data_IF_047627999154
#
_entry.id   IF_047627999154
#
_cell.length_a   1.000
_cell.length_b   1.000
_cell.length_c   1.000
_cell.angle_alpha   90.00
_cell.angle_beta   90.00
_cell.angle_gamma   90.00
#
_symmetry.space_group_name_H-M   'P 1'
#
loop_
_entity.id
_entity.type
_entity.pdbx_description
1 polymer ?
#
# COMPACT_ATOMS: atom_id res chain seq x y z
N UNK A 1 -27.81 30.39 -56.64
CA UNK A 1 -27.40 28.89 -55.41
C UNK A 1 -25.97 28.36 -56.29
N UNK A 2 -25.42 28.19 -55.52
CA UNK A 2 -23.78 28.01 -55.63
C UNK A 2 -23.77 26.99 -54.23
N UNK A 3 -23.53 26.05 -54.11
CA UNK A 3 -23.28 25.73 -52.84
C UNK A 3 -22.12 24.72 -52.32
N UNK A 4 -21.79 25.32 -51.27
CA UNK A 4 -20.74 25.36 -50.59
C UNK A 4 -20.41 23.91 -49.85
N UNK A 5 -19.37 23.34 -50.38
CA UNK A 5 -18.94 21.77 -50.20
C UNK A 5 -18.22 21.74 -48.67
N UNK A 6 -19.35 20.77 -48.08
CA UNK A 6 -19.38 20.19 -46.58
C UNK A 6 -17.99 19.53 -46.25
N UNK A 7 -17.17 19.51 -47.35
CA UNK A 7 -15.62 18.88 -47.08
C UNK A 7 -14.69 19.48 -47.10
N UNK A 8 -14.64 20.79 -47.19
CA UNK A 8 -13.21 21.60 -46.85
C UNK A 8 -13.15 22.31 -45.37
N UNK A 9 -13.92 21.80 -44.22
CA UNK A 9 -14.31 22.52 -42.94
C UNK A 9 -13.16 21.65 -42.19
N UNK A 10 -12.28 20.31 -42.46
CA UNK A 10 -11.70 18.91 -41.73
C UNK A 10 -10.50 19.21 -41.71
N UNK A 11 -10.02 20.31 -42.83
CA UNK A 11 -8.34 20.94 -42.82
C UNK A 11 -7.45 21.35 -42.27
N UNK A 12 -8.41 22.16 -41.13
CA UNK A 12 -7.69 23.03 -40.50
C UNK A 12 -8.03 23.02 -39.18
N UNK A 13 -8.28 22.08 -38.72
CA UNK A 13 -8.65 21.39 -37.00
C UNK A 13 -7.23 20.79 -36.90
N UNK A 14 -6.27 20.21 -37.33
CA UNK A 14 -5.13 19.19 -37.06
C UNK A 14 -4.10 19.69 -36.89
N UNK A 15 -3.67 21.01 -36.14
CA UNK A 15 -1.97 21.77 -36.36
C UNK A 15 -2.01 21.55 -34.82
N UNK A 16 -3.17 22.00 -34.02
CA UNK A 16 -2.90 22.34 -32.48
C UNK A 16 -3.00 21.53 -31.40
N UNK A 17 -2.57 20.21 -31.46
CA UNK A 17 -2.86 18.90 -30.62
C UNK A 17 -1.61 18.84 -30.12
N UNK A 18 -0.73 18.98 -30.43
CA UNK A 18 0.69 18.51 -29.93
C UNK A 18 1.39 19.25 -28.90
N UNK A 19 0.52 19.91 -28.35
CA UNK A 19 1.38 20.88 -27.00
C UNK A 19 0.51 20.18 -25.48
N UNK A 20 -0.13 19.66 -25.41
CA UNK A 20 -1.41 19.42 -23.91
C UNK A 20 -0.69 18.03 -23.50
N UNK A 21 0.46 17.98 -23.66
CA UNK A 21 1.60 16.48 -23.03
C UNK A 21 2.48 17.23 -21.81
N UNK A 22 2.29 17.99 -21.59
CA UNK A 22 3.27 18.30 -20.36
C UNK A 22 2.41 18.79 -18.83
N UNK A 23 1.04 18.25 -18.59
CA UNK A 23 0.26 18.69 -17.43
C UNK A 23 1.20 17.63 -16.29
N UNK A 24 2.35 18.54 -15.61
CA UNK A 24 2.66 17.99 -14.65
C UNK A 24 1.59 17.89 -13.16
N UNK A 25 1.47 16.88 -13.22
CA UNK A 25 0.41 16.53 -12.24
C UNK A 25 0.35 17.24 -11.09
N UNK A 26 0.01 18.38 -10.90
CA UNK A 26 -0.13 19.17 -9.63
C UNK A 26 -2.03 19.14 -9.93
N UNK A 27 -2.58 18.58 -9.00
CA UNK A 27 -3.84 18.13 -8.99
C UNK A 27 -4.69 16.92 -9.49
N UNK A 28 -3.72 16.00 -9.59
CA UNK A 28 -4.40 14.70 -9.39
C UNK A 28 -5.30 14.37 -8.05
N UNK A 29 -6.16 13.29 -8.47
CA UNK A 29 -6.59 12.82 -7.65
C UNK A 29 -6.29 11.69 -6.58
N UNK A 30 -4.96 11.81 -6.82
CA UNK A 30 -4.26 10.16 -6.72
C UNK A 30 -4.24 9.86 -4.97
N UNK A 31 -3.75 11.38 -4.41
CA UNK A 31 -3.57 11.46 -3.09
C UNK A 31 -4.94 10.87 -2.35
N UNK A 32 -6.06 11.82 -2.97
CA UNK A 32 -7.44 11.41 -2.27
C UNK A 32 -8.14 10.13 -2.37
N UNK A 33 -7.78 9.54 -3.49
CA UNK A 33 -8.03 8.02 -3.66
C UNK A 33 -7.21 6.85 -2.72
N UNK A 34 -6.19 7.25 -2.88
CA UNK A 34 -5.35 6.57 -1.85
C UNK A 34 -5.84 6.99 -0.41
N UNK A 35 -6.09 7.95 0.10
CA UNK A 35 -6.65 8.19 1.45
C UNK A 35 -8.00 7.43 1.35
N UNK A 36 -9.17 7.72 0.89
CA UNK A 36 -10.26 6.84 0.91
C UNK A 36 -10.33 5.57 1.15
N UNK A 37 -9.24 4.91 0.12
CA UNK A 37 -8.70 3.30 0.44
C UNK A 37 -8.00 3.06 1.59
N UNK A 38 -7.33 4.09 2.09
CA UNK A 38 -6.90 3.80 3.99
C UNK A 38 -8.05 3.65 4.60
N UNK A 39 -8.72 5.03 4.41
CA UNK A 39 -10.09 4.57 5.09
C UNK A 39 -10.43 3.54 5.72
N UNK A 40 -11.24 3.44 4.40
CA UNK A 40 -11.56 1.73 4.31
C UNK A 40 -11.07 0.64 4.70
N UNK A 41 -10.24 0.79 4.68
CA UNK A 41 -8.84 -0.66 5.23
C UNK A 41 -8.75 -0.20 6.26
N UNK A 42 -8.74 0.45 7.19
CA UNK A 42 -8.32 1.30 8.83
C UNK A 42 -9.49 0.77 9.04
N UNK A 43 -11.03 1.55 8.68
CA UNK A 43 -12.24 0.90 9.81
C UNK A 43 -12.34 -0.68 9.83
N UNK A 44 -12.14 -1.21 7.94
CA UNK A 44 -12.53 -2.54 8.08
C UNK A 44 -11.45 -3.62 8.74
N UNK A 45 -10.19 -2.81 9.26
CA UNK A 45 -9.17 -3.46 10.16
C UNK A 45 -9.67 -3.69 11.47
N UNK A 46 -10.32 -2.43 12.13
CA UNK A 46 -11.24 -2.27 13.30
C UNK A 46 -12.29 -2.72 13.51
N UNK A 47 -12.79 -3.26 12.50
CA UNK A 47 -14.48 -3.78 12.46
C UNK A 47 -14.12 -5.53 12.80
N UNK A 48 -13.13 -6.21 11.82
CA UNK A 48 -12.67 -7.57 11.70
C UNK A 48 -11.67 -7.73 12.86
N UNK A 49 -10.87 -6.91 13.81
CA UNK A 49 -10.22 -7.08 14.63
C UNK A 49 -9.99 -6.13 15.82
N UNK A 50 -11.08 -6.00 15.83
CA UNK A 50 -10.99 -4.86 17.69
C UNK A 50 -9.81 -4.33 18.52
N UNK A 51 -9.53 -5.23 18.48
CA UNK A 51 -8.05 -5.19 19.43
C UNK A 51 -6.92 -4.39 19.06
N UNK A 52 -7.07 -4.35 17.80
CA UNK A 52 -6.38 -3.64 16.79
C UNK A 52 -6.29 -1.87 17.20
N UNK A 53 -7.12 -1.74 17.40
CA UNK A 53 -7.88 -0.23 17.71
C UNK A 53 -6.73 0.65 18.67
N UNK A 54 -6.62 -0.45 20.05
CA UNK A 54 -5.74 -0.12 21.03
C UNK A 54 -3.99 -0.12 20.69
N UNK A 55 -3.59 -0.83 19.78
CA UNK A 55 -2.52 -0.87 19.35
C UNK A 55 -2.09 0.02 18.49
N UNK A 56 -2.68 0.53 17.32
CA UNK A 56 -3.20 1.73 16.74
C UNK A 56 -2.88 3.20 17.28
N UNK A 57 -3.77 3.61 18.66
CA UNK A 57 -3.49 4.42 19.34
C UNK A 57 -2.01 4.31 20.41
N UNK A 58 -1.36 3.62 20.47
CA UNK A 58 -0.36 3.39 20.84
C UNK A 58 1.22 3.48 20.16
N UNK A 59 0.75 3.70 18.55
CA UNK A 59 1.35 3.78 18.07
C UNK A 59 2.14 4.83 17.48
N UNK A 60 3.68 5.41 17.39
CA UNK A 60 3.67 6.48 16.83
C UNK A 60 3.17 6.72 15.42
N UNK A 61 3.17 5.55 14.43
CA UNK A 61 2.35 6.07 13.22
C UNK A 61 1.98 4.32 12.79
N UNK A 62 0.87 4.65 11.83
CA UNK A 62 0.92 3.35 10.82
C UNK A 62 0.88 3.56 9.56
N UNK A 63 1.69 2.98 9.11
CA UNK A 63 1.49 2.69 7.37
C UNK A 63 0.39 1.68 6.83
N UNK A 64 -0.45 2.61 6.51
CA UNK A 64 -1.40 1.71 5.97
C UNK A 64 -1.44 1.16 4.62
N UNK A 65 -1.70 0.02 3.96
CA UNK A 65 -1.06 -0.37 2.91
C UNK A 65 -2.59 -1.40 2.39
N UNK A 66 -4.02 -0.98 1.59
CA UNK A 66 -5.20 -1.20 2.12
C UNK A 66 -4.92 -2.53 0.44
N UNK A 67 -4.22 -2.51 -0.61
CA UNK A 67 -3.98 -3.62 -1.85
C UNK A 67 -2.88 -3.81 -2.02
N UNK A 68 -2.20 -4.97 -1.67
CA UNK A 68 -1.15 -5.34 -2.19
C UNK A 68 -1.59 -6.63 -3.44
N UNK A 69 -1.07 -6.70 -4.33
CA UNK A 69 -1.55 -7.56 -5.41
C UNK A 69 -0.23 -8.19 -5.68
N UNK A 70 -0.21 -9.60 -5.30
CA UNK A 70 1.01 -10.48 -5.57
C UNK A 70 0.59 -11.41 -6.46
N UNK A 71 1.58 -11.92 -6.84
CA UNK A 71 1.90 -13.13 -8.27
C UNK A 71 3.09 -13.46 -8.32
N UNK A 72 3.05 -15.02 -8.48
CA UNK A 72 4.31 -15.65 -8.63
C UNK A 72 3.93 -17.14 -9.64
N UNK A 73 5.15 -16.96 -10.41
CA UNK A 73 5.43 -18.80 -10.98
C UNK A 73 6.75 -18.63 -10.68
N UNK A 74 7.02 -19.15 -9.07
CA UNK A 74 8.57 -19.59 -9.79
C UNK A 74 9.37 -18.03 -9.07
N UNK A 75 9.22 -17.05 -9.76
CA UNK A 75 9.38 -16.00 -9.60
C UNK A 75 8.53 -14.93 -9.85
N UNK A 76 8.39 -13.86 -8.36
CA UNK A 76 6.84 -13.55 -8.20
C UNK A 76 7.77 -11.55 -8.02
N UNK A 77 6.32 -11.02 -8.02
CA UNK A 77 6.26 -10.04 -7.50
C UNK A 77 5.03 -9.37 -7.02
N UNK A 78 5.21 -8.09 -6.24
CA UNK A 78 3.80 -7.74 -5.48
C UNK A 78 4.18 -6.23 -5.79
N UNK A 79 2.92 -5.45 -5.63
CA UNK A 79 3.04 -3.95 -5.87
C UNK A 79 1.58 -3.50 -5.17
N UNK A 80 1.30 -2.39 -4.98
CA UNK A 80 0.91 -1.75 -3.87
C UNK A 80 0.70 -0.43 -3.05
N UNK A 81 0.20 0.61 -2.97
CA UNK A 81 0.29 1.87 -2.94
C UNK A 81 -1.01 2.24 -1.42
N UNK A 82 -0.03 2.98 -0.85
CA UNK A 82 -0.87 3.03 0.91
C UNK A 82 -0.48 4.56 1.17
N UNK A 83 -0.35 4.75 2.70
CA UNK A 83 -0.50 6.14 3.35
C UNK A 83 0.18 5.83 4.48
N UNK A 84 1.41 6.31 5.17
CA UNK A 84 1.91 6.39 6.69
C UNK A 84 0.44 7.50 7.08
N UNK A 85 -0.14 7.02 8.10
CA UNK A 85 -0.89 8.15 9.21
C UNK A 85 0.04 8.45 10.22
N UNK A 86 -0.10 9.58 10.50
CA UNK A 86 0.42 9.97 11.88
C UNK A 86 -0.90 10.42 13.16
N UNK A 87 -1.39 10.23 13.92
CA UNK A 87 -2.77 10.68 14.62
C UNK A 87 -3.79 10.71 13.55
N UNK A 88 -3.85 9.66 13.15
CA UNK A 88 -5.05 9.48 11.80
C UNK A 88 -3.99 10.37 11.05
N UNK A 89 -3.87 11.25 10.74
CA UNK A 89 -3.62 12.46 9.60
C UNK A 89 -2.83 12.05 8.84
N UNK A 90 -2.73 11.82 7.37
CA UNK A 90 -2.02 11.62 6.43
C UNK A 90 -0.91 12.61 6.25
N UNK A 91 0.24 11.69 6.56
CA UNK A 91 1.45 12.88 6.51
C UNK A 91 2.27 12.27 5.03
N UNK A 92 2.35 11.22 4.86
CA UNK A 92 3.51 10.47 3.65
C UNK A 92 2.33 9.56 2.95
N UNK A 93 2.93 9.72 1.20
CA UNK A 93 2.56 7.99 0.73
C UNK A 93 3.44 7.67 -0.02
N UNK A 94 3.15 6.30 -0.22
CA UNK A 94 4.14 5.18 -0.14
C UNK A 94 3.61 4.08 -0.93
N UNK A 95 5.02 3.53 -1.88
CA UNK A 95 4.71 2.49 -2.93
C UNK A 95 5.06 1.47 -2.30
N UNK A 96 4.80 -0.06 -2.12
CA UNK A 96 5.51 -0.93 -1.50
C UNK A 96 5.57 -2.11 -2.65
N UNK A 97 6.91 -2.20 -3.32
CA UNK A 97 7.50 -3.25 -4.07
C UNK A 97 7.93 -4.50 -3.54
N UNK A 98 7.49 -5.42 -3.90
CA UNK A 98 8.12 -7.05 -3.45
C UNK A 98 8.56 -7.68 -4.62
N UNK A 99 9.56 -8.45 -4.70
CA UNK A 99 10.09 -9.33 -4.79
C UNK A 99 10.48 -10.58 -4.56
N UNK A 100 9.96 -11.75 -5.02
CA UNK A 100 10.18 -12.73 -4.43
C UNK A 100 10.94 -13.99 -5.18
N UNK A 101 11.44 -15.02 -4.99
CA UNK A 101 11.78 -16.02 -5.38
C UNK A 101 11.76 -17.60 -4.70
N UNK A 102 10.84 -18.41 -5.22
CA UNK A 102 10.82 -19.90 -4.49
C UNK A 102 9.71 -20.41 -5.30
N UNK A 103 9.32 -21.57 -4.99
CA UNK A 103 8.17 -22.39 -5.77
C UNK A 103 6.76 -22.29 -5.09
N UNK A 104 6.81 -20.43 -5.63
CA UNK A 104 5.36 -20.04 -5.39
C UNK A 104 4.60 -20.01 -7.17
N UNK A 105 3.18 -20.76 -6.74
CA UNK A 105 2.62 -20.02 -8.08
C UNK A 105 1.03 -20.13 -7.43
N UNK A 106 0.71 -18.62 -8.23
CA UNK A 106 -0.62 -18.14 -7.68
C UNK A 106 -0.76 -16.96 -7.78
N UNK A 107 -1.58 -15.94 -7.50
CA UNK A 107 -2.28 -14.61 -7.56
C UNK A 107 -3.02 -14.35 -6.14
N UNK A 108 -2.24 -13.71 -5.11
CA UNK A 108 -3.04 -13.14 -3.37
C UNK A 108 -3.01 -11.67 -3.67
N UNK A 109 -4.29 -11.28 -3.26
CA UNK A 109 -4.49 -9.74 -2.64
C UNK A 109 -4.43 -9.70 -1.41
N UNK A 110 -4.20 -8.81 -0.66
CA UNK A 110 -4.15 -8.62 0.54
C UNK A 110 -3.69 -7.21 1.27
N UNK A 111 -4.73 -6.91 2.30
CA UNK A 111 -3.78 -5.66 2.85
C UNK A 111 -3.28 -5.72 4.33
N UNK A 112 -2.40 -4.86 4.39
CA UNK A 112 -1.37 -4.83 5.54
C UNK A 112 -1.49 -3.76 6.38
N UNK A 113 -1.02 -3.34 8.05
CA UNK A 113 -0.72 -2.24 8.45
C UNK A 113 -0.03 -2.69 8.87
N UNK A 114 1.65 -1.93 9.06
CA UNK A 114 2.80 -1.45 9.92
C UNK A 114 2.49 -0.38 10.88
N UNK A 115 2.49 -0.90 11.70
CA UNK A 115 2.16 0.06 13.23
C UNK A 115 3.82 0.11 13.75
N UNK A 116 4.24 1.61 13.91
CA UNK A 116 5.19 1.45 14.39
C UNK A 116 5.32 2.20 15.99
N UNK A 117 5.36 1.57 17.02
CA UNK A 117 5.83 1.27 18.69
C UNK A 117 6.80 2.20 19.03
N UNK A 118 7.40 2.45 18.71
CA UNK A 118 8.64 3.36 18.95
C UNK A 118 8.76 4.23 18.28
N UNK A 119 9.35 5.65 18.39
CA UNK A 119 9.89 6.67 17.59
C UNK A 119 10.93 6.69 16.76
N UNK A 120 11.87 5.83 17.08
CA UNK A 120 12.98 5.02 16.75
C UNK A 120 12.89 4.37 15.08
N UNK A 121 11.72 3.82 15.41
CA UNK A 121 11.60 3.17 14.54
C UNK A 121 10.41 3.36 13.11
N UNK A 122 9.77 4.35 13.49
CA UNK A 122 8.97 5.11 12.63
C UNK A 122 10.23 6.27 11.72
N UNK A 123 10.90 6.98 12.77
CA UNK A 123 12.19 8.40 12.33
C UNK A 123 13.05 7.01 11.33
N UNK A 124 13.28 5.75 11.20
CA UNK A 124 14.28 5.15 10.92
C UNK A 124 13.75 4.69 9.27
N UNK A 125 12.34 3.98 9.32
CA UNK A 125 11.52 4.11 8.45
C UNK A 125 11.20 5.05 7.37
N UNK A 126 11.13 6.42 7.80
CA UNK A 126 11.16 7.64 7.06
C UNK A 126 12.26 7.83 6.65
N UNK A 127 13.48 8.02 7.05
CA UNK A 127 14.81 8.46 6.87
C UNK A 127 15.36 7.33 6.25
N UNK A 128 15.06 6.15 6.15
CA UNK A 128 15.76 4.96 4.99
C UNK A 128 15.63 4.95 3.74
N UNK A 129 16.22 4.46 2.93
CA UNK A 129 16.06 4.12 1.62
C UNK A 129 14.85 3.21 1.58
N UNK A 130 13.65 2.88 2.43
CA UNK A 130 12.39 2.14 2.30
C UNK A 130 12.14 0.57 2.19
N UNK A 131 13.99 0.20 2.94
CA UNK A 131 13.89 -1.59 2.81
C UNK A 131 13.46 -1.96 4.10
N UNK A 132 12.60 -2.81 3.90
CA UNK A 132 11.86 -3.89 4.70
C UNK A 132 12.65 -5.30 4.38
N UNK A 133 13.68 -5.94 4.75
CA UNK A 133 14.31 -7.39 4.43
C UNK A 133 13.30 -7.79 5.43
N UNK A 134 12.46 -9.16 4.88
CA UNK A 134 11.39 -9.91 6.16
C UNK A 134 12.51 -10.35 7.19
N UNK A 135 13.38 -10.26 7.46
CA UNK A 135 14.18 -10.71 8.73
C UNK A 135 13.90 -9.55 9.86
N UNK A 136 13.44 -8.21 9.58
CA UNK A 136 13.49 -7.63 10.36
C UNK A 136 11.94 -7.46 10.74
N UNK A 137 11.01 -8.20 10.16
CA UNK A 137 9.48 -7.75 9.88
C UNK A 137 8.72 -9.56 10.62
N UNK A 138 8.41 -9.02 11.88
CA UNK A 138 7.32 -10.55 12.21
C UNK A 138 6.39 -10.42 11.96
N UNK A 139 6.10 -11.43 11.49
CA UNK A 139 4.24 -11.15 10.56
C UNK A 139 3.45 -11.82 12.25
N UNK A 140 2.59 -10.99 12.48
CA UNK A 140 1.54 -11.27 13.44
C UNK A 140 0.04 -11.93 13.04
N UNK A 141 0.22 -13.56 12.38
CA UNK A 141 -0.92 -13.53 11.94
C UNK A 141 -1.64 -13.88 12.83
N UNK A 142 -2.84 -13.26 13.01
CA UNK A 142 -4.19 -13.85 13.87
C UNK A 142 -5.45 -14.69 13.49
N UNK A 143 -5.54 -16.26 13.61
CA UNK A 143 -6.21 -16.93 13.23
C UNK A 143 -7.54 -16.28 13.83
N UNK A 144 -7.61 -16.62 15.04
CA UNK A 144 -9.02 -16.63 15.62
C UNK A 144 -9.16 -15.36 16.89
N UNK A 145 -8.64 -13.99 17.11
CA UNK A 145 -9.31 -12.94 17.63
C UNK A 145 -8.65 -13.27 19.38
N UNK A 146 -8.42 -14.50 19.75
CA UNK A 146 -8.58 -15.09 20.77
C UNK A 146 -6.92 -14.99 21.36
N UNK A 147 -5.88 -15.18 20.82
CA UNK A 147 -4.32 -14.81 20.74
C UNK A 147 -3.60 -13.80 21.06
N UNK A 148 -4.39 -12.75 20.68
CA UNK A 148 -3.92 -11.91 21.06
C UNK A 148 -3.81 -10.66 22.03
N UNK A 149 -4.51 -11.36 23.24
CA UNK A 149 -4.75 -11.24 24.73
C UNK A 149 -3.22 -11.89 25.36
N UNK A 150 -3.02 -12.89 24.54
CA UNK A 150 -1.87 -13.71 25.50
C UNK A 150 -0.44 -13.13 25.31
N UNK A 151 -0.20 -12.85 23.86
CA UNK A 151 0.83 -12.43 23.26
C UNK A 151 1.25 -10.82 23.85
N UNK A 152 0.38 -10.09 24.42
CA UNK A 152 0.53 -8.71 24.27
C UNK A 152 1.47 -7.99 25.44
N UNK A 153 2.18 -9.18 26.43
CA UNK A 153 2.64 -9.07 27.69
C UNK A 153 4.01 -9.13 26.93
N UNK A 154 4.35 -9.34 25.50
CA UNK A 154 5.51 -9.93 25.92
C UNK A 154 6.39 -9.51 24.27
N UNK A 155 5.40 -8.87 23.28
CA UNK A 155 6.16 -8.00 21.94
C UNK A 155 6.53 -6.62 22.16
N UNK A 156 7.60 -6.80 22.33
CA UNK A 156 8.54 -5.59 22.42
C UNK A 156 8.96 -5.24 20.96
N UNK A 157 8.58 -5.36 19.90
CA UNK A 157 9.01 -5.47 18.70
C UNK A 157 8.54 -3.65 18.31
N UNK A 158 9.52 -3.36 17.84
CA UNK A 158 9.97 -1.58 17.72
C UNK A 158 8.45 -1.04 16.22
N UNK A 159 7.89 -2.43 15.44
CA UNK A 159 7.38 -2.72 14.09
C UNK A 159 6.37 -4.12 14.40
N UNK A 160 4.90 -3.32 14.35
CA UNK A 160 4.04 -4.68 14.39
C UNK A 160 3.57 -4.38 12.82
N UNK A 161 3.15 -5.81 12.35
CA UNK A 161 2.91 -6.09 11.09
C UNK A 161 1.34 -6.85 11.27
N UNK A 162 0.38 -6.33 10.98
CA UNK A 162 -1.00 -7.13 10.79
C UNK A 162 -0.97 -6.94 8.77
N UNK A 163 -1.51 -8.37 8.80
CA UNK A 163 -1.70 -8.76 7.57
C UNK A 163 -3.20 -9.18 7.45
N UNK A 164 -4.15 -8.43 6.51
CA UNK A 164 -5.65 -8.95 6.58
C UNK A 164 -6.34 -8.79 5.12
N UNK A 165 -7.54 -9.20 5.07
CA UNK A 165 -8.38 -8.97 3.83
C UNK A 165 -7.62 -10.02 2.64
N UNK A 166 -7.09 -11.03 2.80
CA UNK A 166 -6.46 -11.73 2.26
C UNK A 166 -7.63 -12.42 1.36
N UNK A 167 -7.32 -12.22 -0.18
CA UNK A 167 -8.04 -12.89 -0.98
C UNK A 167 -7.03 -13.59 -2.42
N UNK A 168 -7.82 -15.00 -2.97
CA UNK A 168 -6.79 -15.75 -3.75
C UNK A 168 -6.14 -16.80 -2.93
N UNK A 169 -5.46 -17.33 -4.17
CA UNK A 169 -4.40 -19.01 -3.90
C UNK A 169 -3.74 -18.53 -4.07
N UNK A 170 -2.14 -18.54 -3.07
CA UNK A 170 -0.81 -18.52 -3.62
C UNK A 170 0.17 -20.00 -2.46
N UNK A 171 0.23 -20.95 -2.76
CA UNK A 171 0.58 -21.61 -2.53
C UNK A 171 2.31 -21.48 -3.29
N UNK A 172 3.04 -22.10 -1.98
CA UNK A 172 4.67 -22.23 -2.62
C UNK A 172 5.00 -21.86 -1.01
N UNK A 173 6.62 -22.19 -0.72
CA UNK A 173 7.62 -21.12 -0.29
C UNK A 173 8.42 -20.59 -0.83
N UNK A 174 8.45 -19.11 -0.32
CA UNK A 174 9.60 -18.07 -0.60
C UNK A 174 10.38 -17.15 -0.02
N UNK A 175 11.38 -17.15 -0.45
CA UNK A 175 11.61 -15.72 -0.02
C UNK A 175 11.33 -14.46 -0.90
N UNK A 176 11.51 -13.40 0.44
CA UNK A 176 11.24 -12.01 -0.29
C UNK A 176 11.50 -11.01 0.77
N UNK A 177 11.95 -9.82 -0.14
CA UNK A 177 12.00 -8.30 0.44
C UNK A 177 10.84 -7.35 -0.16
N UNK A 178 10.73 -6.44 0.38
CA UNK A 178 9.64 -5.62 0.24
C UNK A 178 10.51 -4.37 0.61
N UNK A 179 10.55 -3.20 -0.62
CA UNK A 179 10.91 -1.92 -0.31
C UNK A 179 9.68 -1.17 -0.36
N UNK A 180 9.52 -0.05 0.16
CA UNK A 180 8.54 0.91 0.38
C UNK A 180 9.22 2.17 0.09
N UNK A 181 9.18 2.56 -1.20
CA UNK A 181 9.45 4.17 -1.56
C UNK A 181 8.46 5.03 -1.39
N UNK A 182 8.41 6.11 -0.77
CA UNK A 182 7.62 7.44 -1.29
C UNK A 182 7.64 7.74 -1.93
N UNK A 183 6.71 8.15 -2.63
CA UNK A 183 6.16 8.67 -3.62
C UNK A 183 5.44 10.14 -3.19
N UNK A 184 5.24 10.99 -4.48
CA UNK A 184 4.09 12.00 -4.26
C UNK A 184 2.97 11.77 -5.57
N UNK A 185 1.74 11.51 -5.40
CA UNK A 185 0.49 10.78 -5.68
C UNK A 185 0.04 11.60 -6.73
#
# INVERSE_FOLDING_TARGET
MSILNRRSFLASAGAATTLAACGNGVGSDGGAVIDARVDSTRDFLFNKYPATRELVSKAFGVLYMPLITEAGLGLGGAYGRGALRINDATVDYYSATKASVGLQIGVQQYAHALMFMTPEALSNFRRSEGWAAGADLKYVVSEDGQTLRAETTTVLDPVLAVVFGQAGLLIGATIEGTKYTRIIP
#
